data_IF_125376605608
#
_entry.id   IF_125376605608
#
_cell.length_a   1.000
_cell.length_b   1.000
_cell.length_c   1.000
_cell.angle_alpha   90.00
_cell.angle_beta   90.00
_cell.angle_gamma   90.00
#
_symmetry.space_group_name_H-M   'P 1'
#
loop_
_entity.id
_entity.type
_entity.pdbx_description
1 polymer ?
#
# COMPACT_ATOMS: atom_id res chain seq x y z
N UNK A 1 -2.70 -12.98 -6.02
CA UNK A 1 -2.16 -12.40 -6.23
C UNK A 1 -0.94 -12.36 -5.74
N UNK A 2 0.38 -12.51 -6.54
CA UNK A 2 1.58 -12.73 -5.76
C UNK A 2 2.62 -11.37 -5.36
N UNK A 3 3.13 -11.11 -4.34
CA UNK A 3 3.60 -9.69 -3.74
C UNK A 3 4.84 -9.31 -4.46
N UNK A 4 5.23 -8.40 -4.28
CA UNK A 4 6.72 -7.35 -4.77
C UNK A 4 7.35 -7.27 -3.42
N UNK A 5 6.47 -7.25 -2.18
CA UNK A 5 7.66 -6.98 -1.13
C UNK A 5 8.22 -8.50 0.31
N UNK A 6 6.70 -9.27 -0.14
CA UNK A 6 7.46 -10.50 1.05
C UNK A 6 7.67 -11.38 -0.21
N UNK A 7 8.14 -12.69 0.88
CA UNK A 7 8.56 -13.56 0.61
C UNK A 7 7.40 -14.67 -0.44
N UNK A 8 7.38 -15.46 -1.09
CA UNK A 8 6.54 -16.24 -2.01
C UNK A 8 6.40 -17.91 -0.72
N UNK A 9 7.54 -18.29 -0.68
CA UNK A 9 8.05 -19.06 0.43
C UNK A 9 9.26 -18.85 1.38
N UNK A 10 9.12 -19.37 2.42
CA UNK A 10 10.02 -19.06 3.36
C UNK A 10 11.44 -18.45 3.22
N UNK A 11 12.26 -18.77 2.12
CA UNK A 11 12.98 -17.94 1.59
C UNK A 11 13.16 -17.86 0.13
N UNK A 12 12.15 -17.46 -0.67
CA UNK A 12 11.92 -17.28 -1.95
C UNK A 12 11.58 -15.91 -2.28
N UNK A 13 12.04 -15.21 -3.27
CA UNK A 13 11.38 -13.68 -3.66
C UNK A 13 11.54 -14.04 -5.07
N UNK A 14 10.68 -13.02 -6.01
CA UNK A 14 10.50 -12.76 -6.96
C UNK A 14 11.65 -11.89 -7.49
N UNK A 15 12.26 -11.83 -8.43
CA UNK A 15 13.45 -11.17 -8.95
C UNK A 15 12.96 -10.12 -8.86
N UNK A 16 11.97 -9.07 -9.11
CA UNK A 16 11.28 -7.65 -9.09
C UNK A 16 10.79 -7.61 -7.62
N UNK A 17 11.58 -8.51 -6.56
CA UNK A 17 11.09 -8.27 -4.84
C UNK A 17 12.19 -6.78 -4.75
N UNK A 18 11.03 -5.81 -4.21
CA UNK A 18 11.34 -4.81 -3.35
C UNK A 18 12.32 -4.76 -2.99
N UNK A 19 13.66 -3.50 -2.77
CA UNK A 19 14.74 -4.07 -2.38
C UNK A 19 14.68 -2.69 -1.11
N UNK A 20 15.84 -2.35 -0.64
CA UNK A 20 16.03 -1.98 0.93
C UNK A 20 16.41 0.00 0.08
N UNK A 21 17.47 -0.54 -1.11
CA UNK A 21 18.04 0.49 -2.09
C UNK A 21 16.42 1.07 -2.65
N UNK A 22 15.37 0.45 -2.88
CA UNK A 22 14.68 1.00 -3.81
C UNK A 22 13.48 1.77 -2.89
N UNK A 23 13.69 1.94 -1.62
CA UNK A 23 13.22 2.81 -0.53
C UNK A 23 13.53 3.83 -0.05
N UNK A 24 13.13 5.41 -0.07
CA UNK A 24 14.26 6.72 0.31
C UNK A 24 12.68 6.41 1.72
N UNK A 25 13.29 6.96 2.68
CA UNK A 25 12.21 7.87 3.87
C UNK A 25 12.62 9.24 3.39
N UNK A 26 12.00 10.41 3.46
CA UNK A 26 12.60 11.46 3.36
C UNK A 26 11.93 12.70 4.66
N UNK A 27 12.50 13.27 5.53
CA UNK A 27 11.98 14.47 5.46
C UNK A 27 11.43 15.56 5.23
N UNK A 28 10.68 16.82 5.53
CA UNK A 28 9.89 17.54 5.19
C UNK A 28 10.76 18.39 3.71
N UNK A 29 12.27 18.41 4.18
CA UNK A 29 12.67 19.25 3.13
C UNK A 29 13.64 18.39 1.52
N UNK A 30 13.06 17.34 1.67
CA UNK A 30 13.46 15.98 0.86
C UNK A 30 14.88 15.09 1.08
N UNK A 31 15.86 15.50 2.41
CA UNK A 31 17.02 14.80 2.62
C UNK A 31 16.24 13.57 3.23
N UNK A 32 16.98 11.99 2.99
CA UNK A 32 16.88 10.95 3.52
C UNK A 32 16.64 11.38 5.30
N UNK A 33 16.43 10.41 5.46
CA UNK A 33 15.95 10.24 7.11
C UNK A 33 15.66 9.18 7.64
N UNK A 34 15.90 8.29 8.94
CA UNK A 34 15.52 7.25 9.74
C UNK A 34 14.92 7.80 11.02
N UNK A 35 14.98 9.12 11.40
CA UNK A 35 14.06 9.67 12.27
C UNK A 35 12.85 9.69 12.54
N UNK A 36 12.12 8.86 13.13
CA UNK A 36 10.26 8.61 13.04
C UNK A 36 10.04 10.05 13.52
N UNK A 37 10.19 10.95 14.03
CA UNK A 37 9.89 12.62 14.08
C UNK A 37 9.66 12.94 13.24
N UNK A 38 11.22 13.40 11.96
CA UNK A 38 11.58 13.66 11.14
C UNK A 38 11.03 13.40 9.61
N UNK A 39 10.62 12.20 9.93
CA UNK A 39 10.13 11.38 8.55
C UNK A 39 8.82 11.82 8.03
N UNK A 40 8.57 12.00 6.96
CA UNK A 40 8.06 13.33 5.97
C UNK A 40 6.70 11.92 4.98
N UNK A 41 7.79 11.56 4.36
CA UNK A 41 7.51 10.79 2.95
C UNK A 41 8.51 9.19 2.78
N UNK A 42 7.89 8.29 1.94
CA UNK A 42 8.36 7.32 1.68
C UNK A 42 8.62 7.19 0.28
N UNK A 43 9.21 7.48 -0.55
CA UNK A 43 9.44 6.97 -2.17
C UNK A 43 9.90 5.34 -2.32
N UNK A 44 9.08 4.82 -3.22
CA UNK A 44 9.46 3.27 -3.46
C UNK A 44 9.61 3.37 -5.01
N UNK A 45 10.89 3.03 -5.38
CA UNK A 45 11.36 2.64 -6.83
C UNK A 45 11.35 1.38 -7.27
N UNK A 46 9.92 1.21 -7.69
CA UNK A 46 9.42 -0.50 -8.38
C UNK A 46 10.33 -0.64 -9.72
N UNK A 47 11.92 -1.16 -9.63
CA UNK A 47 12.42 -1.64 -11.00
C UNK A 47 11.80 -2.64 -11.29
N UNK A 48 10.89 -3.22 -11.14
CA UNK A 48 9.88 -4.17 -12.31
C UNK A 48 8.32 -4.32 -11.22
N UNK A 49 7.58 -5.25 -12.26
CA UNK A 49 6.65 -5.61 -11.69
C UNK A 49 5.76 -6.68 -12.67
N UNK A 50 4.71 -7.44 -11.85
CA UNK A 50 4.10 -8.45 -12.40
C UNK A 50 3.31 -7.98 -14.00
N UNK A 51 3.24 -6.70 -14.21
CA UNK A 51 2.71 -6.09 -15.08
C UNK A 51 3.86 -4.86 -15.89
N UNK A 52 4.77 -5.26 -15.51
CA UNK A 52 5.89 -3.93 -16.05
C UNK A 52 7.01 -5.09 -15.54
N UNK A 53 7.29 -6.22 -16.41
CA UNK A 53 8.79 -7.13 -16.28
C UNK A 53 10.04 -6.72 -17.27
N UNK A 54 9.55 -5.70 -18.50
CA UNK A 54 11.06 -5.41 -18.63
C UNK A 54 10.52 -3.59 -18.85
N UNK A 55 9.90 -3.04 -18.43
CA UNK A 55 9.67 -1.70 -18.69
C UNK A 55 10.35 -0.87 -17.57
N UNK A 56 10.72 0.97 -17.51
CA UNK A 56 10.88 1.18 -16.81
C UNK A 56 10.28 1.65 -15.22
N UNK A 57 11.41 2.23 -14.64
CA UNK A 57 11.05 1.84 -13.09
C UNK A 57 9.71 2.69 -12.99
N UNK A 58 8.77 2.58 -12.04
CA UNK A 58 7.81 3.44 -11.70
C UNK A 58 8.30 3.72 -10.35
N UNK A 59 8.22 5.16 -10.38
CA UNK A 59 8.15 5.53 -8.62
C UNK A 59 6.80 5.84 -7.87
N UNK A 60 6.85 5.33 -6.67
CA UNK A 60 5.30 5.63 -5.98
C UNK A 60 5.89 6.55 -4.28
N UNK A 61 5.19 7.65 -4.09
CA UNK A 61 5.76 8.08 -2.91
C UNK A 61 3.82 8.11 -1.82
N UNK A 62 4.17 7.87 -0.70
CA UNK A 62 3.32 8.16 0.41
C UNK A 62 3.93 8.93 1.13
N UNK A 63 2.76 10.25 1.55
CA UNK A 63 2.87 10.83 2.64
C UNK A 63 2.50 10.37 4.09
N UNK A 64 3.30 10.44 5.32
CA UNK A 64 2.62 10.57 6.46
C UNK A 64 1.32 10.91 6.40
N UNK A 65 0.30 10.00 7.33
CA UNK A 65 -1.07 9.54 7.43
C UNK A 65 -1.71 11.00 8.65
N UNK A 66 -0.44 11.48 9.78
CA UNK A 66 -0.86 11.57 11.02
C UNK A 66 -0.98 10.39 11.59
N UNK A 67 -1.74 9.03 11.95
CA UNK A 67 -2.09 8.04 12.53
C UNK A 67 -0.33 7.91 12.91
N UNK A 68 -1.29 7.18 14.58
CA UNK A 68 0.13 6.35 15.06
C UNK A 68 0.74 5.27 14.62
N UNK A 69 0.07 4.31 13.92
CA UNK A 69 0.05 3.26 13.87
C UNK A 69 -0.24 2.88 11.68
N UNK A 70 -1.49 3.11 11.49
CA UNK A 70 -1.60 3.49 10.31
C UNK A 70 -0.98 4.44 9.40
N UNK A 71 0.56 4.65 9.63
CA UNK A 71 1.30 5.30 8.56
C UNK A 71 2.49 5.05 7.63
N UNK A 72 2.19 4.99 6.37
CA UNK A 72 3.61 3.75 5.43
C UNK A 72 4.96 4.57 5.77
N UNK A 73 5.10 6.12 5.83
CA UNK A 73 5.98 6.25 6.68
C UNK A 73 6.65 5.97 7.83
N UNK A 74 5.82 5.84 8.48
CA UNK A 74 6.24 5.26 10.15
C UNK A 74 6.58 3.68 9.86
N UNK A 75 5.64 2.45 8.75
CA UNK A 75 5.78 1.64 8.44
C UNK A 75 7.08 1.63 7.66
N UNK A 76 7.67 2.14 7.03
CA UNK A 76 8.83 1.92 6.11
C UNK A 76 10.21 2.51 7.01
N UNK A 77 10.23 3.50 8.12
CA UNK A 77 11.00 3.52 9.05
C UNK A 77 11.26 2.24 9.94
N UNK A 78 10.48 1.65 10.59
CA UNK A 78 10.51 0.43 11.22
C UNK A 78 10.59 -0.56 10.12
N UNK A 79 10.77 -0.91 9.56
CA UNK A 79 11.38 -1.68 7.75
C UNK A 79 12.62 -1.51 8.03
N UNK A 80 12.89 -0.25 7.19
CA UNK A 80 14.60 -0.07 7.41
C UNK A 80 15.57 -0.31 8.88
N UNK A 81 15.07 0.23 10.25
CA UNK A 81 15.55 -0.06 11.38
C UNK A 81 15.83 -1.73 11.49
N UNK A 82 14.62 -2.49 11.66
CA UNK A 82 14.37 -3.80 11.31
C UNK A 82 15.18 -4.67 11.13
N UNK A 83 16.09 -4.11 9.53
CA UNK A 83 16.99 -4.76 8.76
C UNK A 83 18.62 -4.09 9.01
N UNK A 84 18.80 -3.23 9.67
CA UNK A 84 19.94 -2.18 10.19
C UNK A 84 21.44 -3.70 9.92
N UNK A 85 22.07 -3.25 9.43
CA UNK A 85 23.24 -4.22 9.53
C UNK A 85 23.26 -5.42 8.42
N UNK A 86 21.74 -5.16 7.54
CA UNK A 86 21.91 -6.12 6.12
C UNK A 86 22.33 -5.53 5.21
N UNK A 87 22.65 -5.94 3.91
CA UNK A 87 22.63 -5.48 2.48
C UNK A 87 21.44 -4.67 2.01
N UNK A 88 22.01 -3.57 0.87
CA UNK A 88 20.84 -2.73 0.59
C UNK A 88 20.39 -3.27 -0.30
N UNK A 89 20.91 -4.60 -1.17
CA UNK A 89 20.60 -5.16 -2.66
C UNK A 89 19.77 -6.09 -2.04
N UNK A 90 19.52 -6.42 -1.14
CA UNK A 90 18.24 -7.42 -0.85
C UNK A 90 17.24 -7.18 -0.29
N UNK A 91 16.06 -8.22 -0.64
CA UNK A 91 14.65 -7.79 -0.46
C UNK A 91 14.44 -7.38 0.84
N UNK A 92 13.30 -5.80 0.61
CA UNK A 92 13.41 -5.28 2.09
C UNK A 92 11.97 -5.79 2.89
N UNK A 93 11.89 -7.46 2.51
CA UNK A 93 11.30 -7.69 3.68
C UNK A 93 12.23 -8.67 4.54
N UNK A 94 13.70 -8.67 4.23
CA UNK A 94 14.74 -9.06 5.23
C UNK A 94 15.07 -8.87 6.41
N UNK A 95 14.95 -9.08 7.31
CA UNK A 95 14.93 -8.08 8.76
C UNK A 95 16.40 -9.39 9.83
N UNK A 96 16.89 -8.74 10.62
CA UNK A 96 17.44 -9.75 11.73
C UNK A 96 16.64 -10.08 12.59
N UNK A 97 16.66 -11.43 12.72
CA UNK A 97 16.12 -12.24 14.24
C UNK A 97 16.75 -11.69 15.56
N UNK A 98 15.48 -12.03 16.38
CA UNK A 98 16.02 -12.01 17.88
C UNK A 98 17.48 -12.03 18.08
N UNK A 99 17.80 -13.68 17.14
CA UNK A 99 19.19 -14.56 17.39
C UNK A 99 20.43 -13.94 16.51
N UNK A 100 20.05 -12.94 15.98
CA UNK A 100 21.19 -12.11 15.12
C UNK A 100 20.44 -13.14 13.59
N UNK A 101 20.40 -13.76 13.10
CA UNK A 101 20.56 -14.61 11.93
C UNK A 101 19.63 -13.63 10.80
N UNK A 102 19.72 -13.70 9.82
CA UNK A 102 18.42 -12.99 8.44
C UNK A 102 16.86 -14.25 8.67
N UNK A 103 15.94 -13.46 8.88
CA UNK A 103 14.71 -14.07 8.73
C UNK A 103 14.07 -12.82 7.50
N UNK A 104 13.05 -13.44 7.14
CA UNK A 104 12.07 -12.88 6.04
C UNK A 104 10.37 -12.72 6.62
N UNK A 105 9.97 -11.52 5.94
CA UNK A 105 8.38 -11.57 6.03
C UNK A 105 7.80 -12.60 4.85
N UNK A 106 7.30 -13.19 5.33
CA UNK A 106 6.56 -14.26 4.07
C UNK A 106 4.97 -13.55 3.88
N UNK A 107 4.36 -14.52 2.85
CA UNK A 107 3.10 -14.01 2.86
C UNK A 107 2.13 -14.39 3.06
N UNK A 108 2.95 -15.91 4.03
CA UNK A 108 1.99 -16.36 5.04
C UNK A 108 2.20 -15.85 6.50
N UNK A 109 2.93 -15.10 7.05
CA UNK A 109 2.98 -14.06 7.96
C UNK A 109 1.98 -13.19 7.65
N UNK A 110 2.34 -12.50 6.58
CA UNK A 110 1.14 -11.42 6.48
C UNK A 110 -0.56 -11.93 6.53
N UNK A 111 -0.83 -13.01 5.67
CA UNK A 111 -2.23 -13.88 5.99
C UNK A 111 -2.26 -14.06 7.68
N UNK A 112 -1.66 -14.50 7.74
CA UNK A 112 -1.86 -15.10 9.48
C UNK A 112 -1.85 -13.78 10.02
N UNK A 113 -1.23 -12.27 9.92
CA UNK A 113 -1.32 -11.51 10.73
C UNK A 113 -3.07 -10.92 10.56
N UNK A 114 -3.14 -10.82 9.09
CA UNK A 114 -4.72 -10.30 8.81
C UNK A 114 -5.81 -11.19 9.41
N UNK A 115 -5.17 -12.64 10.03
CA UNK A 115 -7.01 -13.37 10.04
C UNK A 115 -6.63 -13.13 11.39
N UNK A 116 -5.89 -13.01 11.89
CA UNK A 116 -5.37 -12.83 13.31
C UNK A 116 -6.38 -11.50 13.88
N UNK A 117 -5.97 -10.49 13.46
CA UNK A 117 -7.03 -9.12 13.61
C UNK A 117 -8.33 -9.50 13.10
N UNK A 118 -9.26 -10.35 11.59
CA UNK A 118 -10.06 -10.29 11.66
C UNK A 118 -10.63 -11.24 12.91
N UNK A 119 -9.97 -12.17 13.18
CA UNK A 119 -10.42 -12.79 14.18
C UNK A 119 -10.72 -12.34 15.88
N UNK A 120 -10.07 -11.24 15.98
CA UNK A 120 -10.56 -10.05 17.31
C UNK A 120 -11.00 -9.42 17.16
N UNK A 121 -11.82 -9.15 15.74
CA UNK A 121 -13.08 -7.64 15.56
C UNK A 121 -13.97 -8.93 15.02
N UNK A 122 -13.95 -10.20 15.95
CA UNK A 122 -15.34 -10.85 15.41
C UNK A 122 -15.83 -11.09 13.96
N UNK A 123 -14.85 -10.95 13.22
CA UNK A 123 -15.01 -11.06 12.20
C UNK A 123 -14.73 -12.52 11.49
N UNK A 124 -15.15 -13.75 10.21
CA UNK A 124 -14.49 -14.94 10.23
C UNK A 124 -13.24 -14.48 9.31
N UNK A 125 -11.92 -15.26 9.60
CA UNK A 125 -10.55 -15.54 9.59
C UNK A 125 -10.50 -15.63 8.45
N UNK A 126 -11.73 -17.01 7.51
CA UNK A 126 -11.20 -17.41 5.80
C UNK A 126 -11.54 -16.44 4.88
N UNK A 127 -12.19 -15.57 5.33
CA UNK A 127 -12.27 -14.74 4.39
C UNK A 127 -11.38 -13.32 4.00
N UNK A 128 -10.78 -13.53 4.56
CA UNK A 128 -9.43 -12.49 4.69
C UNK A 128 -7.89 -13.02 4.15
N UNK A 129 -7.07 -12.60 3.26
CA UNK A 129 -6.35 -12.83 3.17
C UNK A 129 -5.11 -11.58 3.04
N UNK A 130 -3.96 -11.85 2.31
CA UNK A 130 -3.04 -10.44 2.10
C UNK A 130 -3.64 -9.80 1.06
N UNK A 131 -4.79 -10.20 0.09
CA UNK A 131 -5.38 -9.77 -1.19
C UNK A 131 -6.52 -8.82 -0.62
N UNK A 132 -6.87 -8.95 0.62
CA UNK A 132 -7.72 -8.40 1.38
C UNK A 132 -7.54 -6.78 1.41
N UNK A 133 -6.25 -6.89 1.61
CA UNK A 133 -5.26 -5.03 2.20
C UNK A 133 -5.54 -4.17 0.64
N UNK A 134 -5.85 -5.18 -0.75
CA UNK A 134 -5.82 -4.52 -2.12
C UNK A 134 -7.35 -3.84 -1.98
N UNK A 135 -8.48 -5.07 -1.95
CA UNK A 135 -9.63 -4.55 -2.13
C UNK A 135 -10.41 -3.90 -0.55
N UNK A 136 -9.76 -3.98 0.53
CA UNK A 136 -10.15 -2.88 1.36
C UNK A 136 -9.67 -1.54 1.27
N UNK A 137 -8.57 -1.46 1.01
CA UNK A 137 -7.78 -0.14 0.43
C UNK A 137 -9.07 0.77 -0.53
N UNK A 138 -9.32 -0.33 -1.78
CA UNK A 138 -9.64 0.52 -2.50
C UNK A 138 -11.33 1.01 -2.45
N UNK A 139 -12.00 0.28 -1.77
CA UNK A 139 -13.29 0.01 -0.90
C UNK A 139 -13.22 1.48 -0.06
N UNK A 140 -11.90 1.58 0.70
CA UNK A 140 -11.90 2.49 1.13
C UNK A 140 -11.63 4.11 1.14
N UNK A 141 -10.99 3.90 0.31
CA UNK A 141 -10.72 5.33 -0.80
C UNK A 141 -11.81 5.65 -1.73
N UNK A 142 -12.40 4.76 -2.00
CA UNK A 142 -13.94 5.11 -2.83
C UNK A 142 -14.82 5.47 -1.58
N UNK A 143 -15.20 5.19 -0.35
CA UNK A 143 -16.06 5.66 0.95
C UNK A 143 -15.51 6.65 0.72
N UNK A 144 -14.58 7.15 0.73
CA UNK A 144 -13.81 8.86 1.10
C UNK A 144 -14.35 9.76 0.16
N UNK A 145 -14.68 9.09 -0.98
CA UNK A 145 -15.25 10.21 -2.41
C UNK A 145 -13.66 10.48 -3.13
N UNK A 146 -12.81 9.52 -3.26
CA UNK A 146 -11.46 9.68 -3.70
C UNK A 146 -11.90 9.36 -5.24
N UNK A 147 -11.46 10.37 -6.50
CA UNK A 147 -11.96 9.97 -7.32
C UNK A 147 -11.31 8.67 -8.49
N UNK A 148 -11.79 7.99 -9.39
CA UNK A 148 -11.59 7.09 -9.95
C UNK A 148 -10.34 6.21 -9.90
N UNK A 149 -9.71 7.79 -10.70
CA UNK A 149 -8.31 7.71 -11.70
C UNK A 149 -7.28 7.84 -10.51
N UNK A 150 -7.43 8.47 -9.37
CA UNK A 150 -6.59 8.04 -8.36
C UNK A 150 -6.78 7.02 -7.65
N UNK A 151 -7.73 6.33 -7.35
CA UNK A 151 -7.86 4.99 -7.37
C UNK A 151 -6.97 4.45 -7.73
N UNK A 152 -7.31 4.29 -8.95
CA UNK A 152 -6.86 2.66 -10.25
C UNK A 152 -5.15 3.20 -10.20
N UNK A 153 -4.81 4.84 -9.86
CA UNK A 153 -3.19 4.60 -10.24
C UNK A 153 -2.40 4.41 -8.86
N UNK A 154 -3.43 4.47 -7.82
CA UNK A 154 -2.74 4.37 -6.60
C UNK A 154 -2.75 2.50 -6.49
N UNK A 155 -3.58 2.20 -6.46
CA UNK A 155 -3.13 0.85 -6.62
C UNK A 155 -2.43 -0.02 -7.99
N UNK A 156 -1.95 0.74 -8.83
CA UNK A 156 -1.98 0.42 -9.87
C UNK A 156 -2.29 -0.72 -10.93
N UNK A 157 -3.88 -0.39 -10.84
CA UNK A 157 -4.67 -1.27 -11.78
C UNK A 157 -4.64 -0.78 -13.07
N UNK A 158 -3.94 -1.59 -14.24
CA UNK A 158 -4.06 -1.80 -15.61
C UNK A 158 -4.92 -1.51 -15.94
N UNK A 159 -6.36 -2.52 -15.48
CA UNK A 159 -7.61 -2.25 -16.46
C UNK A 159 -8.72 -1.76 -15.05
N UNK A 160 -9.85 -1.47 -15.45
CA UNK A 160 -11.05 -1.25 -14.51
C UNK A 160 -11.28 -2.75 -13.21
N UNK A 161 -10.60 -3.27 -13.05
CA UNK A 161 -10.84 -4.30 -12.03
C UNK A 161 -10.75 -3.97 -10.98
N UNK A 162 -10.68 -2.87 -10.53
CA UNK A 162 -10.59 -1.95 -9.36
C UNK A 162 -12.14 -1.39 -8.99
N UNK A 163 -12.80 -1.54 -9.88
CA UNK A 163 -14.82 -1.36 -9.89
C UNK A 163 -15.06 -2.40 -8.90
N UNK A 164 -14.85 -3.96 -9.25
CA UNK A 164 -15.48 -4.75 -8.68
C UNK A 164 -15.13 -4.56 -6.94
N UNK A 165 -14.18 -3.49 -6.98
CA UNK A 165 -14.26 -3.81 -5.12
C UNK A 165 -14.83 -2.09 -4.48
N UNK A 166 -15.08 -1.15 -5.39
CA UNK A 166 -15.84 0.12 -5.23
C UNK A 166 -17.50 -0.20 -5.31
N UNK A 167 -18.25 -0.66 -4.68
CA UNK A 167 -19.53 -0.94 -4.96
C UNK A 167 -20.31 0.30 -3.69
N UNK A 168 -21.68 0.98 -4.89
CA UNK A 168 -22.38 2.04 -3.68
C UNK A 168 -22.48 1.74 -2.63
N UNK A 169 -21.89 2.67 -2.05
CA UNK A 169 -21.72 2.80 0.03
C UNK A 169 -23.06 4.20 0.40
N UNK A 170 -23.57 3.63 1.50
CA UNK A 170 -24.53 4.67 2.36
C UNK A 170 -24.10 5.87 1.87
N UNK A 171 -22.41 6.31 1.97
CA UNK A 171 -21.78 7.56 2.41
C UNK A 171 -22.20 8.20 0.87
N UNK A 172 -21.93 7.63 -0.12
CA UNK A 172 -21.20 7.69 -1.73
C UNK A 172 -23.17 7.90 -2.31
N UNK A 173 -24.03 7.63 -2.15
CA UNK A 173 -25.51 7.92 -2.09
C UNK A 173 -25.42 9.31 -1.37
N UNK A 174 -25.63 9.22 -0.31
CA UNK A 174 -25.86 10.50 0.82
C UNK A 174 -25.20 11.51 -0.08
N UNK A 175 -23.69 11.86 -0.02
CA UNK A 175 -23.34 13.19 -0.97
C UNK A 175 -23.95 12.94 -2.44
N UNK A 176 -24.23 12.31 -3.14
CA UNK A 176 -24.60 11.91 -4.61
C UNK A 176 -26.27 12.62 -4.91
N UNK A 177 -26.86 12.40 -3.30
CA UNK A 177 -28.46 12.95 -3.06
C UNK A 177 -28.37 14.13 -2.90
N UNK A 178 -27.45 15.08 -1.97
CA UNK A 178 -27.03 16.27 -1.96
C UNK A 178 -26.50 17.09 -2.91
N UNK A 179 -25.56 16.89 -4.11
CA UNK A 179 -24.95 17.27 -4.98
C UNK A 179 -26.02 17.59 -6.25
N UNK A 180 -26.74 16.48 -6.06
CA UNK A 180 -27.97 16.73 -6.89
C UNK A 180 -28.90 17.70 -6.88
N UNK A 181 -29.10 17.76 -5.52
CA UNK A 181 -29.98 19.15 -5.06
C UNK A 181 -29.36 20.32 -5.63
N UNK A 182 -27.77 20.76 -5.45
CA UNK A 182 -27.23 21.67 -5.72
C UNK A 182 -26.50 21.81 -7.01
N UNK A 183 -27.06 20.78 -7.99
CA UNK A 183 -26.77 20.80 -9.64
C UNK A 183 -27.36 22.18 -10.05
N UNK A 184 -26.44 22.68 -10.60
CA UNK A 184 -26.94 24.61 -11.49
C UNK A 184 -27.82 23.89 -12.42
N UNK A 185 -28.95 23.86 -12.69
CA UNK A 185 -29.90 24.22 -13.29
C UNK A 185 -29.44 24.70 -15.27
N UNK A 186 -28.70 25.15 -14.91
CA UNK A 186 -27.95 26.12 -16.36
C UNK A 186 -27.82 25.18 -17.95
N UNK A 187 -28.33 25.77 -18.75
CA UNK A 187 -28.32 24.77 -19.72
C UNK A 187 -26.63 24.50 -20.44
N UNK A 188 -26.24 23.27 -19.69
CA UNK A 188 -24.83 22.73 -20.07
C UNK A 188 -24.14 22.22 -21.64
N UNK A 189 -25.33 22.78 -23.07
CA UNK A 189 -25.16 22.63 -24.06
C UNK A 189 -25.10 24.16 -24.34
N UNK A 190 -23.70 24.65 -24.88
CA UNK A 190 -23.54 25.62 -25.42
C UNK A 190 -24.01 25.45 -27.30
N UNK A 191 -25.24 26.07 -27.46
CA UNK A 191 -25.38 26.06 -28.80
C UNK A 191 -24.42 26.04 -29.94
#
# INVERSE_FOLDING_TARGET
RRSEIVAITGHAFKWFALRAQDIAVLDSTGKPTLSPQLAYSVCLRLVGSKTNQDGAPTTGMLSRSGHPFLCPVFGAVILLQARKGLPAGIPAAVYLSRWGNPACVSATDVADAIKRAALVTGMDPRQFSCHSLRSGGATHMYRCGTDALTIQFHGRWVSDAFKSYTRLCQESITTLAADMVRGTTGDSTLH
#
